data_IF_028371265102
#
_entry.id   IF_028371265102
#
_cell.length_a   1.000
_cell.length_b   1.000
_cell.length_c   1.000
_cell.angle_alpha   90.00
_cell.angle_beta   90.00
_cell.angle_gamma   90.00
#
_symmetry.space_group_name_H-M   'P 1'
#
loop_
_entity.id
_entity.type
_entity.pdbx_description
1 polymer ?
#
# COMPACT_ATOMS: atom_id res chain seq x y z
N UNK A 1 28.71 4.64 29.27
CA UNK A 1 27.87 4.10 30.56
C UNK A 1 26.18 3.62 29.55
N UNK A 2 25.86 2.89 29.09
CA UNK A 2 24.23 2.36 27.85
C UNK A 2 23.34 2.61 29.23
N UNK A 3 22.70 3.44 29.53
CA UNK A 3 20.97 3.69 30.30
C UNK A 3 20.31 2.92 28.95
N UNK A 4 19.74 1.64 29.41
CA UNK A 4 18.86 0.58 28.69
C UNK A 4 17.83 1.64 29.56
N UNK A 5 17.14 2.60 28.76
CA UNK A 5 15.71 2.95 29.10
C UNK A 5 14.66 1.77 29.36
N UNK A 6 13.53 2.19 30.80
CA UNK A 6 13.15 1.38 30.89
C UNK A 6 11.48 1.01 29.89
N UNK A 7 11.94 0.02 28.93
CA UNK A 7 10.54 0.14 28.36
C UNK A 7 9.26 -0.44 28.96
N UNK A 8 8.57 0.37 29.43
CA UNK A 8 7.42 0.75 30.17
C UNK A 8 6.55 0.06 29.20
N UNK A 9 5.99 -1.44 29.41
CA UNK A 9 4.90 -2.23 29.10
C UNK A 9 3.48 -1.44 28.59
N UNK A 10 2.85 -1.31 27.41
CA UNK A 10 1.45 -0.46 27.38
C UNK A 10 0.64 -1.33 27.80
N UNK A 11 -0.25 -1.26 28.91
CA UNK A 11 -1.29 -1.64 29.11
C UNK A 11 -2.25 -2.22 27.81
N UNK A 12 -1.89 -3.66 27.71
CA UNK A 12 -3.20 -3.68 26.50
C UNK A 12 -4.46 -3.82 26.51
N UNK A 13 -5.22 -3.19 25.97
CA UNK A 13 -7.02 -3.09 26.29
C UNK A 13 -7.22 -4.36 24.88
N UNK A 14 -8.00 -5.09 25.61
CA UNK A 14 -8.06 -6.48 24.75
C UNK A 14 -9.12 -5.90 22.86
N UNK A 15 -9.44 -4.41 23.30
CA UNK A 15 -10.60 -4.23 22.48
C UNK A 15 -9.78 -3.80 20.99
N UNK A 16 -7.91 -3.17 21.20
CA UNK A 16 -7.44 -2.47 20.59
C UNK A 16 -6.69 -3.59 20.05
N UNK A 17 -6.39 -5.09 20.19
CA UNK A 17 -6.23 -6.12 19.63
C UNK A 17 -6.80 -6.37 18.41
N UNK A 18 -8.37 -6.77 18.97
CA UNK A 18 -9.26 -6.56 18.29
C UNK A 18 -9.69 -5.70 16.86
N UNK A 19 -9.39 -4.59 17.30
CA UNK A 19 -9.62 -3.25 15.93
C UNK A 19 -8.04 -3.43 15.23
N UNK A 20 -7.16 -3.32 15.90
CA UNK A 20 -6.18 -3.86 14.87
C UNK A 20 -6.17 -4.78 13.82
N UNK A 21 -6.23 -6.31 14.46
CA UNK A 21 -6.78 -7.56 13.46
C UNK A 21 -7.67 -7.00 12.68
N UNK A 22 -8.97 -6.60 13.07
CA UNK A 22 -9.74 -6.08 12.29
C UNK A 22 -9.52 -5.05 11.04
N UNK A 23 -8.79 -4.12 11.15
CA UNK A 23 -8.18 -3.07 10.23
C UNK A 23 -7.10 -3.85 9.34
N UNK A 24 -6.31 -4.75 9.68
CA UNK A 24 -5.53 -5.63 8.83
C UNK A 24 -6.30 -7.03 8.17
N UNK A 25 -7.36 -7.30 8.41
CA UNK A 25 -8.49 -8.25 7.73
C UNK A 25 -8.97 -7.29 6.75
N UNK A 26 -9.48 -6.34 6.92
CA UNK A 26 -10.06 -5.26 6.01
C UNK A 26 -9.07 -5.20 4.73
N UNK A 27 -7.45 -4.74 5.55
CA UNK A 27 -6.79 -3.89 4.23
C UNK A 27 -6.32 -5.02 3.28
N UNK A 28 -6.22 -6.15 4.04
CA UNK A 28 -6.12 -7.56 3.01
C UNK A 28 -6.84 -7.56 1.97
N UNK A 29 -8.26 -7.47 2.26
CA UNK A 29 -9.35 -8.32 1.48
C UNK A 29 -9.06 -7.26 0.76
N UNK A 30 -9.38 -5.67 0.95
CA UNK A 30 -8.86 -4.86 -0.61
C UNK A 30 -7.82 -5.71 -1.47
N UNK A 31 -6.38 -5.47 -0.75
CA UNK A 31 -5.23 -5.66 -1.93
C UNK A 31 -5.32 -7.04 -2.51
N UNK A 32 -5.96 -7.86 -2.02
CA UNK A 32 -5.94 -9.37 -2.38
C UNK A 32 -5.74 -9.28 -4.08
N UNK A 33 -7.25 -9.06 -4.07
CA UNK A 33 -7.45 -8.62 -5.58
C UNK A 33 -6.28 -8.21 -6.76
N UNK A 34 -6.03 -7.10 -5.96
CA UNK A 34 -5.01 -5.82 -6.61
C UNK A 34 -3.36 -6.42 -6.51
N UNK A 35 -3.11 -7.88 -6.19
CA UNK A 35 -1.90 -8.42 -6.04
C UNK A 35 -1.10 -8.35 -7.11
N UNK A 36 -1.55 -8.49 -8.36
CA UNK A 36 -0.62 -8.71 -9.54
C UNK A 36 -0.30 -6.71 -9.82
N UNK A 37 -0.99 -6.07 -9.75
CA UNK A 37 -0.84 -4.80 -10.21
C UNK A 37 -0.33 -4.36 -8.92
N UNK A 38 0.13 -4.47 -7.45
CA UNK A 38 0.93 -4.12 -6.70
C UNK A 38 2.40 -4.75 -7.18
N UNK A 39 2.36 -5.68 -7.34
CA UNK A 39 3.39 -6.42 -7.61
C UNK A 39 4.64 -5.27 -8.29
N UNK A 40 4.08 -5.11 -9.56
CA UNK A 40 4.27 -4.28 -10.35
C UNK A 40 4.60 -3.03 -10.16
N UNK A 41 3.35 -2.35 -9.63
CA UNK A 41 3.70 -0.75 -9.28
C UNK A 41 4.60 -0.52 -7.89
N UNK A 42 5.05 -1.34 -6.94
CA UNK A 42 5.76 -1.35 -6.10
C UNK A 42 6.90 -1.75 -6.29
N UNK A 43 7.13 -2.98 -7.13
CA UNK A 43 8.30 -3.54 -7.40
C UNK A 43 9.31 -2.78 -7.96
N UNK A 44 10.66 -2.07 -7.44
CA UNK A 44 11.62 -1.70 -7.75
C UNK A 44 13.34 -2.31 -7.82
N UNK A 45 14.12 -2.02 -8.13
CA UNK A 45 15.34 -2.87 -8.63
C UNK A 45 15.63 -3.24 -6.91
N UNK A 46 15.23 -2.15 -6.33
CA UNK A 46 16.10 -2.92 -4.94
C UNK A 46 14.67 -3.36 -3.73
N UNK A 47 13.72 -3.77 -4.32
CA UNK A 47 12.74 -4.18 -3.39
C UNK A 47 11.78 -5.77 -4.01
N UNK A 48 12.43 -6.67 -2.73
CA UNK A 48 11.59 -7.97 -3.49
C UNK A 48 10.17 -7.66 -2.86
N UNK A 49 9.75 -8.81 -3.90
CA UNK A 49 8.21 -9.29 -4.32
C UNK A 49 7.42 -8.97 -2.67
N UNK A 50 7.81 -9.18 -1.57
CA UNK A 50 7.37 -9.39 -0.36
C UNK A 50 6.87 -7.84 0.55
N UNK A 51 8.48 -7.00 -0.19
CA UNK A 51 8.17 -5.62 0.57
C UNK A 51 7.46 -4.94 -0.21
N UNK A 52 6.84 -5.17 -1.50
CA UNK A 52 6.29 -4.38 -2.84
C UNK A 52 5.01 -4.30 -2.19
N UNK A 53 4.35 -5.69 -1.73
CA UNK A 53 2.79 -5.70 -0.82
C UNK A 53 2.86 -4.96 0.75
N UNK A 54 4.22 -5.28 1.40
CA UNK A 54 4.05 -5.21 2.64
C UNK A 54 3.99 -3.67 2.63
N UNK A 55 4.68 -2.45 1.59
CA UNK A 55 4.41 -1.25 1.39
C UNK A 55 3.15 -0.73 1.13
N UNK A 56 2.55 -1.75 -0.01
CA UNK A 56 1.17 -1.47 -0.32
C UNK A 56 0.05 -1.42 1.05
N UNK A 57 0.44 -2.10 2.14
CA UNK A 57 -0.38 -2.69 3.51
C UNK A 57 -0.37 -1.49 4.30
N UNK A 58 1.19 -0.86 4.63
CA UNK A 58 1.29 -0.16 5.45
C UNK A 58 0.74 1.12 4.59
N UNK A 59 0.76 1.88 3.37
CA UNK A 59 -0.21 2.69 3.13
C UNK A 59 -1.25 2.91 3.25
N UNK A 60 -2.40 1.47 3.07
CA UNK A 60 -3.17 1.64 3.42
C UNK A 60 -3.92 1.37 4.28
N UNK A 61 -3.69 0.74 5.46
CA UNK A 61 -3.40 0.86 6.88
C UNK A 61 -3.71 2.57 7.52
N UNK A 62 -2.46 2.92 7.12
CA UNK A 62 -2.46 4.88 7.06
C UNK A 62 -3.08 5.66 6.72
N UNK A 63 -3.39 5.29 5.58
CA UNK A 63 -4.22 6.49 4.63
C UNK A 63 -5.67 6.20 4.35
N UNK A 64 -5.93 4.98 3.98
CA UNK A 64 -6.99 4.50 3.49
C UNK A 64 -8.15 3.82 4.11
N UNK A 65 -8.08 3.71 5.30
CA UNK A 65 -9.06 2.81 5.96
C UNK A 65 -9.63 4.03 7.30
N UNK A 66 -10.75 4.46 7.24
CA UNK A 66 -11.39 5.52 7.96
C UNK A 66 -12.18 4.52 9.14
N UNK A 67 -12.61 5.81 10.15
CA UNK A 67 -13.64 5.33 11.00
C UNK A 67 -12.75 4.58 12.19
N UNK A 68 -13.63 4.12 13.15
CA UNK A 68 -13.64 4.23 14.29
C UNK A 68 -13.76 2.40 14.70
N UNK A 69 -13.17 1.46 15.84
CA UNK A 69 -13.76 0.02 15.64
C UNK A 69 -15.36 0.24 16.43
N UNK A 70 -15.82 -0.49 15.69
CA UNK A 70 -16.00 -1.45 14.46
C UNK A 70 -16.64 -1.25 13.29
N UNK A 71 -16.57 0.20 12.84
CA UNK A 71 -16.88 0.61 11.91
C UNK A 71 -16.32 1.25 11.21
N UNK A 72 -15.08 0.08 10.64
CA UNK A 72 -14.22 0.84 9.34
C UNK A 72 -14.55 0.94 8.08
N UNK A 73 -14.36 1.42 7.51
CA UNK A 73 -14.31 1.81 5.85
C UNK A 73 -13.42 1.71 4.84
N UNK A 74 -13.62 1.48 4.39
CA UNK A 74 -11.90 1.65 2.92
C UNK A 74 -12.71 2.31 2.28
N UNK A 75 -11.75 4.21 1.74
CA UNK A 75 -11.95 4.91 0.88
C UNK A 75 -10.87 4.88 0.22
N UNK A 76 -11.60 3.88 -1.31
CA UNK A 76 -10.64 3.25 -2.29
C UNK A 76 -10.08 4.52 -2.92
N UNK A 77 -10.30 5.90 -3.39
CA UNK A 77 -9.95 7.12 -3.78
C UNK A 77 -8.75 7.17 -3.65
N UNK A 78 -8.34 7.01 -1.67
CA UNK A 78 -7.05 7.49 -1.59
C UNK A 78 -5.87 6.06 -1.57
N UNK A 79 -6.17 5.23 -2.09
CA UNK A 79 -5.61 3.92 -2.31
C UNK A 79 -4.47 4.24 -3.19
N UNK A 80 -2.95 3.66 -3.08
CA UNK A 80 -1.93 3.64 -3.81
C UNK A 80 -1.72 2.21 -4.29
N UNK A 81 -1.80 1.95 -5.87
CA UNK A 81 -1.31 0.53 -6.36
C UNK A 81 0.04 0.59 -6.77
N UNK A 82 0.58 1.57 -7.46
CA UNK A 82 2.21 1.95 -7.54
C UNK A 82 2.98 2.76 -6.47
N UNK A 83 4.19 2.60 -6.45
CA UNK A 83 4.93 4.07 -5.93
C UNK A 83 6.42 3.72 -6.51
N UNK A 84 6.56 5.23 -6.59
CA UNK A 84 7.88 5.43 -7.40
C UNK A 84 7.35 6.82 -8.14
N UNK A 85 8.55 7.03 -9.62
CA UNK A 85 8.02 7.83 -10.20
C UNK A 85 7.78 7.23 -11.63
N UNK A 86 6.96 7.54 -12.06
CA UNK A 86 6.38 6.82 -14.17
C UNK A 86 7.48 7.14 -14.48
N UNK A 87 8.26 6.12 -15.08
CA UNK A 87 9.27 6.52 -16.31
C UNK A 87 8.55 7.25 -17.14
N UNK A 88 9.16 8.42 -17.43
CA UNK A 88 8.89 8.84 -18.50
C UNK A 88 8.99 8.34 -20.13
N UNK A 89 7.73 8.61 -20.65
CA UNK A 89 7.36 7.74 -21.98
C UNK A 89 8.40 7.85 -22.98
N UNK A 90 9.16 7.08 -22.96
CA UNK A 90 10.16 7.09 -23.77
C UNK A 90 10.03 6.75 -25.34
N UNK A 91 9.11 7.37 -25.18
CA UNK A 91 8.20 7.81 -27.14
C UNK A 91 8.74 9.14 -27.53
N UNK A 92 10.05 9.00 -28.65
CA UNK A 92 10.64 10.47 -28.71
C UNK A 92 9.93 10.84 -30.04
N UNK A 93 9.44 10.05 -30.71
CA UNK A 93 8.58 9.88 -31.84
C UNK A 93 7.14 9.64 -32.03
N UNK A 94 6.30 10.19 -32.39
CA UNK A 94 4.76 9.54 -32.48
C UNK A 94 4.32 10.09 -34.09
N UNK A 95 4.69 9.38 -34.86
CA UNK A 95 3.56 9.45 -36.48
C UNK A 95 2.67 8.73 -36.20
N UNK A 96 1.45 9.51 -36.57
CA UNK A 96 0.20 9.27 -37.39
C UNK A 96 0.21 8.70 -38.82
N UNK A 97 -0.21 6.99 -38.78
CA UNK A 97 -0.15 6.64 -40.02
C UNK A 97 -1.64 6.41 -40.41
N UNK A 98 -2.69 7.66 -41.26
CA UNK A 98 -3.59 7.58 -41.50
C UNK A 98 -4.79 7.29 -40.20
N UNK A 99 -4.93 5.96 -39.77
CA UNK A 99 -5.97 6.30 -38.58
C UNK A 99 -5.38 5.40 -37.65
N UNK A 100 -4.14 5.28 -37.19
CA UNK A 100 -3.58 4.64 -36.20
C UNK A 100 -2.15 5.52 -35.64
N UNK A 101 -2.39 5.76 -34.89
CA UNK A 101 -0.95 6.07 -33.74
C UNK A 101 0.27 5.44 -33.69
N UNK A 102 1.33 5.23 -34.00
CA UNK A 102 2.42 4.79 -34.14
C UNK A 102 3.21 5.25 -32.69
N UNK A 103 3.75 4.52 -31.86
CA UNK A 103 4.77 5.64 -30.68
C UNK A 103 6.05 4.45 -31.07
#
# INVERSE_FOLDING_TARGET
MLVISEFKKQVTDPTRREAAQERFRLARRFLNPLYPLIRKGFAHSKCTVQAAFGRAMSHTLTNVIQGEYPDFEVVPALAKISNGMLSPLAVNTCVRTSNTIQL
#
